data_IF_467118487258
#
_entry.id   IF_467118487258
#
_cell.length_a   1.000
_cell.length_b   1.000
_cell.length_c   1.000
_cell.angle_alpha   90.00
_cell.angle_beta   90.00
_cell.angle_gamma   90.00
#
_symmetry.space_group_name_H-M   'P 1'
#
loop_
_entity.id
_entity.type
_entity.pdbx_description
1 polymer ?
#
# COMPACT_ATOMS: atom_id res chain seq x y z
N UNK A 1 22.79 -44.21 -20.75
CA UNK A 1 23.35 -43.05 -21.29
C UNK A 1 22.46 -41.96 -20.39
N UNK A 2 23.10 -41.25 -19.54
CA UNK A 2 22.89 -40.45 -18.98
C UNK A 2 22.17 -38.83 -20.23
N UNK A 3 21.40 -38.49 -19.97
CA UNK A 3 20.96 -37.67 -20.85
C UNK A 3 21.41 -35.99 -20.04
N UNK A 4 22.19 -35.18 -20.25
CA UNK A 4 22.54 -34.08 -19.70
C UNK A 4 21.64 -32.93 -20.32
N UNK A 5 20.88 -32.82 -19.63
CA UNK A 5 20.22 -31.05 -20.21
C UNK A 5 21.04 -29.81 -20.37
N UNK A 6 21.26 -29.11 -21.38
CA UNK A 6 22.47 -27.96 -20.89
C UNK A 6 21.19 -26.96 -21.39
N UNK A 7 21.07 -25.61 -21.16
CA UNK A 7 20.65 -24.44 -20.95
C UNK A 7 20.79 -24.13 -22.63
N UNK A 8 19.61 -23.22 -22.77
CA UNK A 8 19.70 -22.70 -24.55
C UNK A 8 20.56 -21.31 -24.56
N UNK A 9 20.87 -21.01 -23.06
CA UNK A 9 22.05 -20.12 -22.66
C UNK A 9 23.55 -20.35 -23.11
N UNK A 10 24.01 -21.51 -22.73
CA UNK A 10 25.22 -22.22 -23.34
C UNK A 10 25.70 -21.98 -24.53
N UNK A 11 24.39 -21.72 -25.44
CA UNK A 11 25.00 -22.02 -26.62
C UNK A 11 25.24 -20.04 -27.03
N UNK A 12 24.30 -18.89 -26.34
CA UNK A 12 23.98 -17.58 -26.92
C UNK A 12 24.88 -16.79 -26.03
N UNK A 13 25.30 -17.32 -24.88
CA UNK A 13 26.37 -16.01 -23.77
C UNK A 13 27.28 -16.22 -23.71
N UNK A 14 28.59 -15.56 -23.51
CA UNK A 14 29.62 -15.53 -23.80
C UNK A 14 29.76 -15.92 -22.44
N UNK A 15 29.86 -15.48 -21.27
CA UNK A 15 30.01 -16.11 -19.92
C UNK A 15 29.02 -16.94 -18.99
N UNK A 16 30.08 -17.59 -18.39
CA UNK A 16 29.49 -18.28 -17.11
C UNK A 16 29.66 -18.23 -15.55
N UNK A 17 28.82 -17.52 -15.13
CA UNK A 17 29.26 -17.24 -13.73
C UNK A 17 29.24 -18.75 -12.73
N UNK A 18 30.36 -19.15 -12.13
CA UNK A 18 29.44 -20.91 -11.59
C UNK A 18 28.87 -20.39 -10.14
N UNK A 19 29.53 -19.44 -9.26
CA UNK A 19 28.97 -19.17 -8.07
C UNK A 19 26.97 -18.69 -8.39
N UNK A 20 26.64 -18.16 -9.52
CA UNK A 20 25.17 -17.87 -9.54
C UNK A 20 24.84 -19.03 -10.58
N UNK A 21 25.39 -19.80 -11.13
CA UNK A 21 25.31 -21.01 -11.91
C UNK A 21 24.14 -20.39 -13.04
N UNK A 22 24.76 -19.70 -13.82
CA UNK A 22 23.85 -18.92 -14.68
C UNK A 22 25.18 -17.91 -16.11
N UNK A 23 24.62 -18.34 -16.97
CA UNK A 23 25.29 -17.87 -17.95
C UNK A 23 25.10 -16.20 -18.74
N UNK A 24 26.09 -14.88 -18.84
CA UNK A 24 25.11 -13.96 -19.06
C UNK A 24 26.45 -13.73 -20.13
N UNK A 25 25.42 -12.52 -20.86
CA UNK A 25 26.35 -11.68 -22.26
C UNK A 25 26.82 -10.94 -21.47
N UNK A 26 28.46 -10.09 -22.14
CA UNK A 26 29.19 -9.22 -21.50
C UNK A 26 29.80 -8.94 -22.83
N UNK A 27 29.42 -7.56 -23.47
CA UNK A 27 30.18 -7.36 -24.77
C UNK A 27 31.27 -5.92 -24.30
N UNK A 28 30.74 -5.24 -23.86
CA UNK A 28 31.54 -3.96 -23.16
C UNK A 28 30.41 -3.24 -22.20
N UNK A 29 31.08 -2.31 -20.85
CA UNK A 29 30.43 -1.27 -20.11
C UNK A 29 29.42 -0.77 -20.82
N UNK A 30 29.23 -0.28 -21.41
CA UNK A 30 27.80 0.54 -22.22
C UNK A 30 26.86 -0.32 -22.57
N UNK A 31 26.67 -1.69 -23.64
CA UNK A 31 25.83 -3.04 -23.24
C UNK A 31 25.26 -3.13 -21.79
N UNK A 32 26.67 -3.31 -21.07
CA UNK A 32 26.10 -4.05 -19.60
C UNK A 32 25.41 -3.04 -18.86
N UNK A 33 25.84 -1.38 -19.03
CA UNK A 33 24.90 -0.93 -18.30
C UNK A 33 23.69 -0.43 -18.53
N UNK A 34 23.31 -0.45 -20.31
CA UNK A 34 22.32 -0.67 -20.64
C UNK A 34 20.66 -1.79 -20.49
N UNK A 35 21.47 -3.01 -20.67
CA UNK A 35 20.90 -3.91 -19.55
C UNK A 35 20.59 -4.08 -18.24
N UNK A 36 22.05 -4.13 -17.65
CA UNK A 36 21.36 -4.46 -15.98
C UNK A 36 21.51 -2.89 -15.33
N UNK A 37 21.75 -1.60 -15.72
CA UNK A 37 22.06 -0.39 -14.65
C UNK A 37 20.46 0.22 -14.55
N UNK A 38 19.36 -0.32 -15.36
CA UNK A 38 18.24 -0.25 -14.79
C UNK A 38 17.89 -1.14 -13.34
N UNK A 39 18.15 -2.71 -13.28
CA UNK A 39 18.26 -3.67 -12.55
C UNK A 39 19.39 -3.34 -11.35
N UNK A 40 20.55 -2.56 -11.32
CA UNK A 40 21.29 -2.56 -10.49
C UNK A 40 20.34 -1.04 -9.65
N UNK A 41 19.93 0.13 -10.88
CA UNK A 41 19.80 1.26 -9.62
C UNK A 41 17.79 0.63 -8.95
N UNK A 42 17.55 -0.40 -9.25
CA UNK A 42 15.80 -0.98 -8.82
C UNK A 42 16.19 -1.42 -7.76
N UNK A 43 17.65 -2.24 -7.83
CA UNK A 43 17.84 -3.23 -6.67
C UNK A 43 18.66 -2.21 -5.45
N UNK A 44 19.20 -1.34 -5.69
CA UNK A 44 19.46 -0.28 -4.80
C UNK A 44 18.75 0.62 -4.45
N UNK A 45 17.49 0.62 -5.02
CA UNK A 45 16.48 1.41 -4.38
C UNK A 45 15.53 0.79 -3.62
N UNK A 46 15.45 -0.17 -3.71
CA UNK A 46 14.49 -1.61 -2.72
C UNK A 46 15.55 -1.79 -1.76
N UNK A 47 16.57 -1.65 -1.72
CA UNK A 47 17.60 -1.89 -0.48
C UNK A 47 17.05 -0.97 0.80
N UNK A 48 17.28 0.62 -0.23
CA UNK A 48 17.21 1.31 0.06
C UNK A 48 15.91 2.41 0.88
N UNK A 49 14.96 1.63 0.52
CA UNK A 49 13.84 2.05 0.16
C UNK A 49 13.09 2.62 2.01
N UNK A 50 13.93 1.36 2.66
CA UNK A 50 13.23 1.79 3.81
C UNK A 50 13.94 2.56 4.89
N UNK A 51 15.19 3.03 4.43
CA UNK A 51 16.34 3.77 5.53
C UNK A 51 15.37 5.12 4.58
N UNK A 52 15.00 5.67 3.46
CA UNK A 52 14.64 6.66 2.74
C UNK A 52 13.43 7.29 3.20
N UNK A 53 12.38 6.42 2.95
CA UNK A 53 11.05 6.15 3.80
C UNK A 53 11.44 7.00 5.48
N UNK A 54 11.84 6.50 6.35
CA UNK A 54 12.45 6.73 7.60
C UNK A 54 13.06 8.27 8.04
N UNK A 55 13.94 8.53 6.91
CA UNK A 55 14.37 9.76 6.74
C UNK A 55 13.52 11.44 6.49
N UNK A 56 12.74 10.54 5.04
CA UNK A 56 11.62 11.58 4.90
C UNK A 56 10.25 11.68 6.13
N UNK A 57 9.50 10.78 6.58
CA UNK A 57 8.86 10.85 7.68
C UNK A 57 9.19 11.73 8.95
N UNK A 58 10.60 11.35 9.13
CA UNK A 58 11.60 12.34 10.49
C UNK A 58 11.43 13.59 10.05
N UNK A 59 11.66 14.13 8.73
CA UNK A 59 11.64 15.30 8.18
C UNK A 59 10.37 16.29 8.44
N UNK A 60 9.39 15.03 7.37
CA UNK A 60 8.10 15.59 8.06
C UNK A 60 7.15 15.95 8.72
N UNK A 61 7.47 14.85 10.13
CA UNK A 61 6.86 15.19 11.36
C UNK A 61 7.64 16.34 12.03
N UNK A 62 8.94 16.73 11.54
CA UNK A 62 9.59 17.92 12.13
C UNK A 62 9.09 18.99 11.85
N UNK A 63 8.87 19.02 9.96
CA UNK A 63 8.84 20.38 9.69
C UNK A 63 7.71 20.98 9.16
N UNK A 64 6.38 20.43 8.85
CA UNK A 64 5.14 19.72 8.01
C UNK A 64 4.20 20.65 9.40
N UNK A 65 3.66 21.57 8.77
CA UNK A 65 2.37 22.55 10.25
C UNK A 65 1.63 21.81 9.35
N UNK A 66 0.32 21.20 10.47
CA UNK A 66 -0.53 20.54 9.68
C UNK A 66 -1.90 21.56 9.98
N UNK A 67 -2.26 21.44 8.80
CA UNK A 67 -3.71 22.69 8.93
C UNK A 67 -4.64 22.26 9.27
N UNK A 68 -4.63 20.70 9.68
CA UNK A 68 -6.28 19.75 10.58
C UNK A 68 -6.14 18.99 11.61
N UNK A 69 -4.94 19.80 12.77
CA UNK A 69 -4.41 18.28 13.60
C UNK A 69 -5.36 17.27 14.25
N UNK A 70 -7.00 17.87 14.29
CA UNK A 70 -7.40 17.31 14.88
C UNK A 70 -7.48 15.59 14.03
N UNK A 71 -7.39 15.67 12.78
CA UNK A 71 -8.06 14.69 12.14
C UNK A 71 -6.38 13.72 11.90
N UNK A 72 -5.85 13.49 12.68
CA UNK A 72 -4.63 12.40 12.68
C UNK A 72 -5.02 11.50 13.75
N UNK A 73 -5.92 11.73 14.58
CA UNK A 73 -6.29 10.70 15.63
C UNK A 73 -7.69 10.41 15.11
N UNK A 74 -8.10 9.36 15.07
CA UNK A 74 -9.52 8.52 15.01
C UNK A 74 -10.43 9.18 15.94
N UNK A 75 -11.86 9.57 15.65
CA UNK A 75 -12.26 9.61 16.21
C UNK A 75 -13.86 9.32 15.70
N UNK A 76 -14.73 8.74 16.28
CA UNK A 76 -16.23 8.15 15.51
C UNK A 76 -16.96 9.14 14.96
N UNK A 77 -17.09 10.37 15.42
CA UNK A 77 -17.82 11.45 14.82
C UNK A 77 -16.89 11.22 13.49
N UNK A 78 -15.75 11.36 12.86
CA UNK A 78 -15.21 11.15 11.52
C UNK A 78 -15.89 9.98 10.83
N UNK A 79 -16.61 9.20 11.15
CA UNK A 79 -17.15 7.78 10.52
C UNK A 79 -18.65 7.79 10.42
N UNK A 80 -19.07 7.69 9.12
CA UNK A 80 -20.75 7.70 8.64
C UNK A 80 -21.25 6.92 9.42
N UNK A 81 -22.55 7.37 10.06
CA UNK A 81 -23.24 6.59 10.90
C UNK A 81 -23.73 5.32 10.21
N UNK A 82 -23.55 5.11 8.90
CA UNK A 82 -24.06 3.63 7.84
C UNK A 82 -22.86 2.65 8.51
N UNK A 83 -21.82 3.29 8.54
CA UNK A 83 -20.35 2.25 8.65
C UNK A 83 -20.78 1.87 9.97
N UNK A 84 -20.64 3.09 11.20
CA UNK A 84 -20.47 2.33 12.46
C UNK A 84 -21.78 1.24 12.51
N UNK A 85 -22.84 1.62 11.81
CA UNK A 85 -24.47 0.51 11.58
C UNK A 85 -24.04 -1.26 11.09
N UNK A 86 -22.98 -1.00 9.98
CA UNK A 86 -22.11 -1.90 9.48
C UNK A 86 -21.95 -2.84 10.27
N UNK A 87 -20.71 -2.13 11.31
CA UNK A 87 -19.95 -2.35 11.99
C UNK A 87 -20.88 -3.29 13.12
N UNK A 88 -21.62 -2.99 13.40
CA UNK A 88 -22.57 -3.12 14.71
C UNK A 88 -23.34 -4.50 14.75
N UNK A 89 -24.12 -4.23 13.51
CA UNK A 89 -24.39 -5.21 12.57
C UNK A 89 -23.40 -6.73 12.33
N UNK A 90 -21.95 -6.73 11.94
CA UNK A 90 -21.48 -7.35 11.62
C UNK A 90 -20.57 -7.92 13.12
N UNK A 91 -20.65 -7.53 14.02
CA UNK A 91 -20.46 -7.35 15.69
C UNK A 91 -21.66 -8.48 16.49
N UNK A 92 -22.95 -7.98 15.81
CA UNK A 92 -23.99 -9.03 16.80
C UNK A 92 -23.78 -9.85 15.97
N UNK A 93 -24.77 -11.21 16.47
CA UNK A 93 -24.43 -12.50 16.29
C UNK A 93 -25.51 -12.63 14.62
N UNK A 94 -25.26 -11.43 13.60
CA UNK A 94 -25.50 -11.65 12.62
C UNK A 94 -24.60 -12.39 11.48
N UNK A 95 -24.89 -14.06 11.77
CA UNK A 95 -23.71 -14.65 11.01
C UNK A 95 -24.31 -14.85 9.46
N UNK A 96 -25.58 -14.50 8.94
CA UNK A 96 -25.51 -14.36 7.93
C UNK A 96 -24.73 -12.94 6.65
N UNK A 97 -24.31 -13.29 6.22
CA UNK A 97 -24.04 -12.53 5.15
C UNK A 97 -25.03 -12.09 4.15
N UNK A 98 -26.45 -12.34 3.99
CA UNK A 98 -27.39 -11.65 3.53
C UNK A 98 -28.14 -10.46 4.32
N UNK A 99 -28.43 -10.23 5.67
CA UNK A 99 -28.00 -9.65 6.08
C UNK A 99 -26.90 -8.02 6.37
N UNK A 100 -25.34 -8.18 6.16
CA UNK A 100 -24.23 -7.59 5.49
C UNK A 100 -24.50 -7.56 4.26
N UNK A 101 -24.81 -7.79 3.88
CA UNK A 101 -24.83 -7.23 1.95
C UNK A 101 -26.19 -6.09 1.81
N UNK A 102 -27.43 -5.99 2.53
CA UNK A 102 -28.38 -5.25 3.09
C UNK A 102 -27.55 -4.11 2.91
N UNK A 103 -27.02 -4.00 3.70
CA UNK A 103 -26.34 -2.76 4.14
C UNK A 103 -25.09 -2.18 3.29
N UNK A 104 -24.70 -2.75 2.34
CA UNK A 104 -23.63 -2.11 1.56
C UNK A 104 -24.56 -2.67 -0.05
N UNK A 105 -23.94 -1.42 -1.23
CA UNK A 105 -24.25 -1.52 -2.26
C UNK A 105 -23.07 -2.72 -3.22
N UNK A 106 -23.63 -3.55 -4.07
CA UNK A 106 -23.14 -4.52 -4.83
C UNK A 106 -22.79 -3.52 -5.58
N UNK A 107 -21.61 -3.28 -6.26
CA UNK A 107 -21.07 -3.23 -7.57
C UNK A 107 -21.11 -3.77 -8.77
N UNK A 108 -21.35 -3.09 -10.16
CA UNK A 108 -21.61 -4.40 -11.43
C UNK A 108 -20.47 -5.28 -11.58
N UNK A 109 -19.33 -5.04 -11.08
CA UNK A 109 -18.23 -5.59 -11.06
C UNK A 109 -18.16 -6.69 -9.95
N UNK A 110 -17.98 -7.84 -10.50
CA UNK A 110 -17.98 -9.48 -9.58
C UNK A 110 -16.86 -8.91 -7.91
N UNK A 111 -17.20 -9.15 -7.00
CA UNK A 111 -16.85 -9.08 -5.53
C UNK A 111 -16.80 -7.38 -5.35
N UNK A 112 -16.85 -6.46 -6.26
CA UNK A 112 -16.94 -4.90 -5.59
C UNK A 112 -18.28 -4.55 -4.79
N UNK A 113 -17.82 -3.78 -3.71
CA UNK A 113 -18.51 -3.30 -2.59
C UNK A 113 -18.31 -1.84 -1.97
N UNK A 114 -19.50 -0.81 -1.68
CA UNK A 114 -19.69 0.43 -1.87
C UNK A 114 -20.05 0.50 -0.83
N UNK A 115 -19.70 1.57 0.06
CA UNK A 115 -20.41 2.01 1.38
C UNK A 115 -19.39 3.03 2.07
N UNK A 116 -20.34 3.76 2.41
CA UNK A 116 -19.61 5.09 2.95
C UNK A 116 -19.06 5.01 4.36
N UNK A 117 -17.89 5.30 4.34
CA UNK A 117 -17.13 5.10 5.54
C UNK A 117 -16.93 6.07 6.89
N UNK A 118 -16.65 7.47 5.71
CA UNK A 118 -16.02 8.76 6.30
C UNK A 118 -17.62 9.81 6.19
N UNK A 119 -17.53 10.42 7.24
CA UNK A 119 -18.66 11.98 6.88
C UNK A 119 -17.71 12.99 5.98
N UNK A 120 -18.70 13.64 5.29
CA UNK A 120 -18.28 14.71 4.25
C UNK A 120 -17.43 16.05 5.33
N UNK A 121 -17.34 16.22 5.72
CA UNK A 121 -16.77 17.08 6.77
C UNK A 121 -15.30 16.67 7.00
N UNK A 122 -15.14 15.04 7.14
CA UNK A 122 -13.84 14.70 7.89
C UNK A 122 -13.22 14.51 6.24
N UNK A 123 -13.98 14.31 5.14
CA UNK A 123 -13.28 14.20 3.66
C UNK A 123 -12.68 15.45 3.37
N UNK A 124 -13.38 16.79 3.49
CA UNK A 124 -13.36 17.77 2.85
C UNK A 124 -11.81 18.12 3.75
N UNK A 125 -11.68 17.84 4.97
CA UNK A 125 -10.07 18.66 6.04
C UNK A 125 -9.46 17.79 5.49
N UNK A 126 -9.70 16.30 5.39
CA UNK A 126 -8.59 15.34 4.83
C UNK A 126 -8.25 15.59 3.51
N UNK A 127 -8.70 16.50 2.42
CA UNK A 127 -8.66 16.97 1.25
C UNK A 127 -8.19 18.22 1.54
N UNK A 128 -8.32 18.99 2.26
CA UNK A 128 -7.45 20.59 2.70
C UNK A 128 -6.08 20.50 3.44
N UNK A 129 -5.75 19.08 4.05
CA UNK A 129 -4.74 18.74 4.24
C UNK A 129 -3.76 18.66 3.19
N UNK A 130 -4.50 16.98 2.52
CA UNK A 130 -3.44 16.73 1.76
C UNK A 130 -3.03 17.95 0.73
N UNK A 131 -3.65 18.71 0.22
CA UNK A 131 -3.47 20.23 -0.39
C UNK A 131 -2.29 20.61 0.34
N UNK A 132 -2.12 21.26 1.54
CA UNK A 132 -1.88 22.00 2.16
C UNK A 132 -0.54 20.90 2.17
N UNK A 133 -0.25 20.04 2.71
CA UNK A 133 1.18 19.21 2.37
C UNK A 133 1.81 18.98 1.11
N UNK A 134 0.72 19.03 0.08
CA UNK A 134 1.22 19.00 -1.15
C UNK A 134 1.88 20.47 -1.99
N UNK A 135 1.22 21.69 -1.06
CA UNK A 135 2.04 22.80 -1.43
C UNK A 135 3.52 23.28 -0.58
N UNK A 136 3.52 22.49 0.46
CA UNK A 136 4.76 22.80 1.06
C UNK A 136 5.43 21.87 1.25
N UNK A 137 7.00 22.79 1.42
CA UNK A 137 8.20 22.36 1.00
C UNK A 137 8.84 20.95 1.73
N UNK A 138 8.23 20.42 2.26
CA UNK A 138 8.16 18.90 2.86
C UNK A 138 8.90 18.04 1.32
N UNK A 139 9.72 17.07 2.12
CA UNK A 139 9.61 15.88 1.35
C UNK A 139 9.11 15.42 1.16
N UNK A 140 8.49 14.82 -0.31
CA UNK A 140 7.31 13.77 -0.55
C UNK A 140 7.55 12.45 -1.53
N UNK A 141 7.14 11.36 -0.39
CA UNK A 141 7.50 10.07 -1.55
C UNK A 141 6.30 9.72 -2.32
N UNK A 142 7.33 9.58 -3.48
CA UNK A 142 5.91 9.03 -4.62
C UNK A 142 5.83 7.51 -4.61
N UNK A 143 4.94 6.71 -4.38
CA UNK A 143 4.89 5.19 -4.34
C UNK A 143 4.58 4.59 -6.14
N UNK A 144 4.75 5.47 -6.94
CA UNK A 144 5.42 5.13 -8.01
C UNK A 144 5.94 6.42 -8.75
N UNK A 145 6.66 5.78 -9.96
CA UNK A 145 6.31 7.34 -11.53
C UNK A 145 6.00 7.61 -11.69
N UNK A 146 4.55 7.10 -12.08
CA UNK A 146 3.57 7.16 -12.87
C UNK A 146 2.19 7.87 -11.64
N UNK A 147 2.06 7.77 -10.74
CA UNK A 147 1.70 8.38 -9.62
C UNK A 147 1.83 9.62 -9.26
N UNK A 148 1.63 11.07 -9.99
CA UNK A 148 2.11 12.49 -9.92
C UNK A 148 1.56 12.94 -8.85
N UNK A 149 0.40 12.36 -7.86
CA UNK A 149 -0.46 12.89 -7.31
C UNK A 149 -0.65 12.29 -5.80
N UNK A 150 -0.22 11.20 -5.73
CA UNK A 150 -0.46 10.75 -4.72
C UNK A 150 0.56 11.40 -3.13
N UNK A 151 0.07 10.99 -2.26
CA UNK A 151 0.50 11.37 -0.84
C UNK A 151 0.29 10.18 0.25
N UNK A 152 1.93 9.73 1.00
CA UNK A 152 1.94 8.80 1.82
C UNK A 152 1.45 9.42 3.20
N UNK A 153 -0.16 8.58 3.56
CA UNK A 153 -0.25 8.90 4.87
C UNK A 153 0.23 8.48 5.66
N UNK A 154 0.96 7.60 5.99
CA UNK A 154 1.92 6.84 6.68
C UNK A 154 3.28 8.12 6.83
N UNK A 155 3.91 8.97 6.01
CA UNK A 155 4.80 9.74 5.83
C UNK A 155 4.15 10.49 6.91
N UNK A 156 3.03 11.09 6.99
CA UNK A 156 2.47 12.30 7.39
C UNK A 156 1.96 11.94 8.86
N UNK A 157 2.09 10.67 9.37
CA UNK A 157 1.84 10.38 10.57
C UNK A 157 0.66 10.41 10.87
N UNK A 158 -0.10 9.75 9.90
CA UNK A 158 -1.54 9.00 10.36
C UNK A 158 -1.77 7.76 10.48
N UNK A 159 -0.20 6.81 10.54
CA UNK A 159 -0.50 5.12 11.02
C UNK A 159 -0.73 5.18 12.77
N UNK A 160 0.03 5.94 13.51
CA UNK A 160 -0.17 5.14 15.06
C UNK A 160 -1.65 5.95 15.21
N UNK A 161 -2.05 6.61 15.46
CA UNK A 161 -3.44 7.25 16.22
C UNK A 161 -4.59 6.92 15.07
N UNK A 162 -4.75 7.00 13.81
CA UNK A 162 -5.64 7.34 12.77
C UNK A 162 -5.69 5.64 12.50
N UNK A 163 -4.92 5.80 11.75
CA UNK A 163 -4.75 3.97 10.49
C UNK A 163 -4.96 2.54 11.12
N UNK A 164 -4.37 2.64 12.14
CA UNK A 164 -4.00 1.59 13.17
C UNK A 164 -5.33 1.65 13.90
N UNK A 165 -5.80 2.29 14.64
CA UNK A 165 -7.22 2.04 15.19
C UNK A 165 -7.95 1.46 14.29
N UNK A 166 -8.00 2.40 12.97
CA UNK A 166 -9.49 2.26 11.75
C UNK A 166 -9.08 0.25 11.57
N UNK A 167 -7.98 0.39 11.54
CA UNK A 167 -8.05 -1.70 11.22
C UNK A 167 -8.16 -2.39 12.04
N UNK A 168 -7.98 -2.18 13.38
CA UNK A 168 -7.78 -3.02 14.13
C UNK A 168 -9.52 -3.15 14.87
N UNK A 169 -10.18 -2.03 15.27
CA UNK A 169 -11.77 -2.09 16.20
C UNK A 169 -12.36 -1.85 15.08
N UNK A 170 -12.15 -1.78 13.98
CA UNK A 170 -13.23 -2.12 12.90
C UNK A 170 -13.38 -2.92 11.86
N UNK A 171 -12.41 -3.79 11.16
CA UNK A 171 -12.43 -5.04 10.61
C UNK A 171 -12.19 -5.92 11.36
N UNK A 172 -11.56 -5.92 12.58
CA UNK A 172 -10.88 -7.00 13.52
C UNK A 172 -11.87 -7.75 14.37
N UNK A 173 -13.24 -7.25 14.56
CA UNK A 173 -13.90 -7.99 15.77
C UNK A 173 -14.21 -9.44 15.45
N UNK A 174 -13.65 -10.43 16.08
CA UNK A 174 -12.98 -11.25 16.62
C UNK A 174 -13.67 -12.94 16.08
N UNK A 175 -14.00 -12.65 14.41
CA UNK A 175 -14.43 -14.19 13.97
C UNK A 175 -14.05 -13.30 12.35
N UNK A 176 -13.11 -14.26 12.09
CA UNK A 176 -12.50 -14.43 10.57
C UNK A 176 -13.41 -14.93 9.39
N UNK A 177 -14.42 -15.12 9.55
CA UNK A 177 -15.34 -15.73 8.81
C UNK A 177 -16.07 -14.61 7.18
N UNK A 178 -16.72 -13.56 8.26
CA UNK A 178 -17.49 -12.48 7.81
C UNK A 178 -17.19 -11.60 6.87
N UNK A 179 -15.97 -10.26 7.31
CA UNK A 179 -15.50 -9.57 6.58
C UNK A 179 -14.37 -9.86 5.94
N UNK A 180 -13.80 -11.04 5.79
CA UNK A 180 -12.35 -11.27 5.53
C UNK A 180 -12.98 -11.76 3.64
N UNK A 181 -14.16 -12.40 3.69
CA UNK A 181 -14.99 -12.73 2.04
C UNK A 181 -14.77 -11.07 1.39
N UNK A 182 -14.41 -9.82 1.79
CA UNK A 182 -14.50 -8.86 1.41
C UNK A 182 -13.11 -8.08 1.36
N UNK A 183 -12.30 -8.57 2.04
CA UNK A 183 -11.04 -8.19 2.28
C UNK A 183 -9.36 -9.05 1.76
N UNK A 184 -10.03 -10.56 1.31
CA UNK A 184 -9.20 -11.48 0.62
C UNK A 184 -7.82 -10.87 -0.73
N UNK A 185 -7.54 -9.44 -0.56
CA UNK A 185 -6.66 -8.89 -1.40
C UNK A 185 -5.35 -8.54 -1.00
N UNK A 186 -4.95 -8.38 0.04
CA UNK A 186 -3.97 -7.84 0.85
C UNK A 186 -3.15 -8.79 1.70
N UNK A 187 -3.18 -9.80 1.45
CA UNK A 187 -2.13 -10.60 2.31
C UNK A 187 -1.15 -10.90 1.24
N UNK A 188 -0.41 -9.56 1.19
CA UNK A 188 1.23 -9.75 0.50
C UNK A 188 1.86 -11.20 0.84
N UNK A 189 2.56 -10.87 -0.83
CA UNK A 189 3.60 -12.22 -0.28
C UNK A 189 4.72 -12.39 0.53
N UNK A 190 4.45 -12.97 1.29
CA UNK A 190 5.74 -13.59 2.07
C UNK A 190 7.11 -14.11 1.34
#
# INVERSE_FOLDING_TARGET
>A
MSKQFVCRCFYTDNYFLKQYNMHFVYNDDDDFLQRYGKIKQEKNRRENISREYLKRKAVILRRYERLHPEIFTLKVHFLDPRFLKLVEVCKSQARCREDVLSHIKSEDANEAYSFPVFTTEFCEKLMAEISNFEESDCPKGRPNTMNHYGVLLNELGFDDDFLDPLREDYPTSHHQASISTLWWGWSGLS
#
